data_IF_078493966549
#
_entry.id   IF_078493966549
#
_cell.length_a   1.000
_cell.length_b   1.000
_cell.length_c   1.000
_cell.angle_alpha   90.00
_cell.angle_beta   90.00
_cell.angle_gamma   90.00
#
_symmetry.space_group_name_H-M   'P 1'
#
loop_
_entity.id
_entity.type
_entity.pdbx_description
1 polymer ?
#
# COMPACT_ATOMS: atom_id res chain seq x y z
N UNK A 1 4.31 35.26 21.74
CA UNK A 1 4.10 34.07 22.28
C UNK A 1 2.58 33.16 21.53
N UNK A 2 1.91 33.71 21.26
CA UNK A 2 0.43 33.24 21.81
C UNK A 2 0.27 32.96 20.31
N UNK A 3 0.67 33.66 18.87
CA UNK A 3 0.58 33.11 17.48
C UNK A 3 1.36 31.54 17.00
N UNK A 4 2.36 31.29 17.49
CA UNK A 4 2.85 30.76 16.71
C UNK A 4 2.16 29.27 17.36
N UNK A 5 1.53 28.93 18.14
CA UNK A 5 0.94 28.13 18.64
C UNK A 5 -0.74 27.41 18.18
N UNK A 6 -1.06 28.67 17.32
CA UNK A 6 -2.25 28.71 16.61
C UNK A 6 -1.76 28.27 15.22
N UNK A 7 -0.67 28.86 14.23
CA UNK A 7 0.15 28.33 13.24
C UNK A 7 0.40 27.04 13.60
N UNK A 8 0.85 26.88 14.50
CA UNK A 8 0.92 24.91 14.40
C UNK A 8 0.04 24.12 14.34
N UNK A 9 -0.89 24.50 15.08
CA UNK A 9 -2.23 23.64 15.26
C UNK A 9 -2.90 23.69 14.06
N UNK A 10 -3.32 24.71 13.46
CA UNK A 10 -3.68 24.86 11.65
C UNK A 10 -2.97 23.96 10.54
N UNK A 11 -1.39 24.37 10.64
CA UNK A 11 -0.81 23.41 9.83
C UNK A 11 -0.48 22.14 10.15
N UNK A 12 -1.01 21.61 11.61
CA UNK A 12 -1.24 20.11 12.03
C UNK A 12 -2.47 19.64 11.16
N UNK A 13 -3.69 20.07 11.48
CA UNK A 13 -4.56 19.75 11.26
C UNK A 13 -4.94 20.00 9.19
N UNK A 14 -4.05 20.76 8.87
CA UNK A 14 -3.90 20.82 7.32
C UNK A 14 -2.95 19.47 6.59
N UNK A 15 -2.16 19.25 7.33
CA UNK A 15 -1.09 18.45 7.16
C UNK A 15 -1.57 16.82 7.19
N UNK A 16 -2.45 16.68 8.69
CA UNK A 16 -3.56 15.83 8.36
C UNK A 16 -4.26 15.27 7.45
N UNK A 17 -5.37 16.57 6.91
CA UNK A 17 -5.95 16.59 5.75
C UNK A 17 -5.52 16.30 4.74
N UNK A 18 -4.40 16.86 4.10
CA UNK A 18 -3.58 16.46 3.16
C UNK A 18 -3.38 15.31 3.15
N UNK A 19 -2.38 14.41 4.38
CA UNK A 19 -2.29 13.39 4.30
C UNK A 19 -3.33 11.95 3.62
N UNK A 20 -4.49 12.22 4.15
CA UNK A 20 -5.57 11.44 3.93
C UNK A 20 -6.37 11.69 2.56
N UNK A 21 -6.60 12.92 1.61
CA UNK A 21 -7.24 13.33 0.41
C UNK A 21 -6.49 13.22 -0.88
N UNK A 22 -4.34 13.22 -0.28
CA UNK A 22 -3.67 12.95 -1.50
C UNK A 22 -4.30 11.33 -1.93
N UNK A 23 -3.38 10.27 -0.79
CA UNK A 23 -4.04 9.09 -1.62
C UNK A 23 -5.48 8.58 -2.59
N UNK A 24 -6.26 9.19 -1.97
CA UNK A 24 -6.94 9.19 -2.34
C UNK A 24 -8.12 9.51 -3.85
N UNK A 25 -7.42 10.94 -3.94
CA UNK A 25 -7.21 11.97 -4.69
C UNK A 25 -6.44 10.87 -6.26
N UNK A 26 -5.00 10.48 -5.79
CA UNK A 26 -4.56 9.73 -6.64
C UNK A 26 -5.57 8.24 -7.36
N UNK A 27 -5.69 7.96 -6.11
CA UNK A 27 -6.39 6.33 -6.36
C UNK A 27 -7.82 6.74 -7.77
N UNK A 28 -8.27 8.05 -7.55
CA UNK A 28 -9.42 8.41 -7.80
C UNK A 28 -9.43 8.80 -10.02
N UNK A 29 -8.58 9.96 -9.78
CA UNK A 29 -7.89 10.10 -10.79
C UNK A 29 -7.26 8.68 -11.81
N UNK A 30 -6.44 8.02 -11.09
CA UNK A 30 -6.06 6.52 -11.92
C UNK A 30 -6.92 5.86 -11.89
N UNK A 31 -7.85 5.39 -11.66
CA UNK A 31 -9.02 4.68 -12.23
C UNK A 31 -9.71 5.91 -13.19
N UNK A 32 -10.21 7.08 -12.93
CA UNK A 32 -10.70 7.81 -14.22
C UNK A 32 -9.95 7.95 -15.37
N UNK A 33 -8.70 8.13 -15.35
CA UNK A 33 -7.72 7.64 -16.65
C UNK A 33 -7.79 6.38 -17.08
N UNK A 34 -7.77 5.20 -16.41
CA UNK A 34 -7.96 4.10 -16.62
C UNK A 34 -9.25 3.33 -17.77
N UNK A 35 -9.99 4.50 -16.97
CA UNK A 35 -11.37 4.58 -17.34
C UNK A 35 -11.86 4.90 -19.00
N UNK A 36 -11.35 6.30 -19.14
CA UNK A 36 -11.29 6.80 -20.68
C UNK A 36 -10.43 6.04 -21.42
N UNK A 37 -9.28 5.67 -20.18
CA UNK A 37 -7.96 4.99 -22.00
C UNK A 37 -8.68 3.57 -21.98
N UNK A 38 -9.55 2.92 -21.30
CA UNK A 38 -10.25 1.38 -22.00
C UNK A 38 -11.69 1.95 -22.93
N UNK A 39 -12.50 3.12 -22.56
CA UNK A 39 -13.46 3.53 -23.20
C UNK A 39 -13.15 3.66 -24.42
N UNK A 40 -11.76 4.63 -25.00
CA UNK A 40 -11.19 4.75 -26.11
C UNK A 40 -11.25 3.64 -27.11
N UNK A 41 -10.64 2.45 -26.41
CA UNK A 41 -10.10 1.16 -27.29
C UNK A 41 -11.30 0.40 -27.67
N UNK A 42 -12.56 0.92 -26.87
CA UNK A 42 -13.82 0.08 -27.21
C UNK A 42 -14.82 0.52 -28.08
N UNK A 43 -15.09 0.08 -29.51
CA UNK A 43 -16.07 0.48 -30.05
C UNK A 43 -17.43 0.63 -30.21
N UNK A 44 -17.70 0.01 -28.73
CA UNK A 44 -19.19 0.01 -28.45
C UNK A 44 -19.74 1.36 -26.95
N UNK A 45 -20.86 2.00 -27.81
CA UNK A 45 -21.13 2.74 -27.19
C UNK A 45 -22.32 1.93 -26.24
N UNK A 46 -22.00 0.92 -25.24
CA UNK A 46 -22.65 0.81 -24.25
C UNK A 46 -22.61 1.21 -23.25
N UNK A 47 -23.71 1.70 -22.76
CA UNK A 47 -23.39 2.71 -21.39
C UNK A 47 -23.63 1.45 -20.33
N UNK A 48 -21.81 2.00 -19.53
CA UNK A 48 -21.52 1.22 -18.27
C UNK A 48 -20.98 -0.11 -18.42
N UNK A 49 -20.41 -0.28 -19.97
CA UNK A 49 -19.37 -1.42 -20.35
C UNK A 49 -17.67 -1.15 -19.85
N UNK A 50 -17.56 0.29 -19.90
CA UNK A 50 -16.37 0.50 -19.67
C UNK A 50 -15.97 0.19 -17.82
N UNK A 51 -17.55 0.07 -17.50
CA UNK A 51 -17.27 0.31 -15.94
C UNK A 51 -17.23 -1.68 -15.09
N UNK A 52 -17.61 -2.44 -16.03
CA UNK A 52 -17.80 -3.74 -16.23
C UNK A 52 -16.54 -4.50 -16.21
N UNK A 53 -15.75 -3.27 -17.07
CA UNK A 53 -14.50 -3.75 -17.61
C UNK A 53 -13.23 -3.15 -16.85
N UNK A 54 -13.25 -2.22 -16.66
CA UNK A 54 -12.49 -1.46 -15.30
C UNK A 54 -12.56 -2.38 -13.89
N UNK A 55 -13.31 -3.07 -13.60
CA UNK A 55 -13.31 -3.72 -12.28
C UNK A 55 -12.95 -5.32 -12.64
N UNK A 56 -13.52 -5.72 -13.68
CA UNK A 56 -12.83 -7.58 -14.30
C UNK A 56 -11.09 -7.15 -14.41
N UNK A 57 -10.61 -6.00 -15.10
CA UNK A 57 -9.36 -6.08 -15.18
C UNK A 57 -8.47 -5.59 -13.37
N UNK A 58 -9.13 -4.90 -12.84
CA UNK A 58 -8.91 -4.46 -11.47
C UNK A 58 -8.96 -5.54 -10.55
N UNK A 59 -9.86 -6.82 -10.20
CA UNK A 59 -9.57 -7.57 -10.17
C UNK A 59 -8.96 -8.73 -10.32
N UNK A 60 -8.88 -8.98 -11.78
CA UNK A 60 -7.92 -9.51 -12.69
C UNK A 60 -6.37 -9.49 -12.00
N UNK A 61 -6.30 -8.38 -12.04
CA UNK A 61 -4.66 -7.91 -11.89
C UNK A 61 -4.86 -8.14 -10.31
N UNK A 62 -5.70 -7.63 -9.21
CA UNK A 62 -5.01 -8.31 -8.28
C UNK A 62 -5.19 -10.01 -7.40
N UNK A 63 -6.08 -10.76 -8.64
CA UNK A 63 -6.01 -12.01 -8.61
C UNK A 63 -4.41 -12.91 -8.84
N UNK A 64 -3.96 -11.96 -10.12
CA UNK A 64 -2.58 -12.66 -10.64
C UNK A 64 -1.58 -11.94 -9.57
N UNK A 65 -1.55 -10.99 -8.71
CA UNK A 65 -0.63 -10.27 -8.05
C UNK A 65 -0.88 -11.18 -6.63
N UNK A 66 -1.97 -12.08 -6.25
CA UNK A 66 -1.81 -13.03 -5.17
C UNK A 66 -1.37 -14.53 -5.84
N UNK A 67 -1.11 -14.43 -6.86
CA UNK A 67 -0.99 -15.91 -7.11
C UNK A 67 0.96 -15.80 -7.23
N UNK A 68 1.01 -17.07 -7.21
CA UNK A 68 2.64 -17.38 -7.10
C UNK A 68 3.33 -16.91 -8.68
N UNK A 69 2.51 -16.93 -9.20
CA UNK A 69 3.15 -16.80 -10.58
C UNK A 69 3.76 -15.36 -11.19
N UNK A 70 3.33 -14.18 -10.14
CA UNK A 70 3.81 -13.10 -10.22
C UNK A 70 4.98 -12.97 -9.40
N UNK A 71 5.22 -13.96 -8.71
CA UNK A 71 7.37 -13.74 -7.85
C UNK A 71 7.78 -13.72 -8.50
N UNK A 72 8.04 -14.60 -10.02
CA UNK A 72 9.16 -13.93 -10.79
C UNK A 72 9.24 -12.40 -11.42
N UNK A 73 8.33 -12.55 -11.92
CA UNK A 73 7.95 -11.41 -12.46
C UNK A 73 7.88 -9.98 -11.30
N UNK A 74 7.48 -9.77 -10.24
CA UNK A 74 7.96 -9.00 -8.86
C UNK A 74 9.53 -8.70 -9.13
N UNK A 75 10.47 -9.98 -8.57
CA UNK A 75 11.63 -9.75 -8.49
C UNK A 75 12.73 -9.78 -9.86
N UNK A 76 12.43 -9.97 -10.81
CA UNK A 76 13.04 -9.05 -12.24
C UNK A 76 12.56 -7.71 -11.89
N UNK A 77 11.51 -6.97 -11.55
CA UNK A 77 11.54 -5.66 -10.93
C UNK A 77 12.15 -5.37 -10.29
N UNK A 78 12.51 -5.37 -8.81
CA UNK A 78 13.11 -5.35 -7.97
C UNK A 78 14.65 -5.34 -8.33
N UNK A 79 15.53 -6.28 -9.38
CA UNK A 79 16.52 -6.28 -9.78
C UNK A 79 16.93 -4.97 -10.76
N UNK A 80 15.94 -4.97 -11.13
CA UNK A 80 15.93 -3.72 -12.50
C UNK A 80 16.25 -2.59 -11.41
N UNK A 81 15.35 -2.26 -10.09
CA UNK A 81 15.39 -0.78 -9.33
C UNK A 81 16.79 -1.37 -9.04
N UNK A 82 17.22 -2.15 -8.31
CA UNK A 82 18.15 -2.13 -7.79
C UNK A 82 19.86 -1.45 -8.52
N UNK A 83 19.53 -1.68 -9.39
CA UNK A 83 20.48 -0.65 -10.79
C UNK A 83 20.49 0.64 -10.36
N UNK A 84 19.29 0.79 -10.29
CA UNK A 84 19.01 2.79 -10.27
C UNK A 84 18.35 3.08 -8.93
N UNK A 85 19.35 3.51 -7.99
CA UNK A 85 19.12 3.57 -6.47
C UNK A 85 18.30 4.68 -6.22
N UNK A 86 17.86 5.31 -6.80
CA UNK A 86 17.39 6.23 -6.21
C UNK A 86 15.83 6.18 -6.41
N UNK A 87 15.64 5.67 -7.57
CA UNK A 87 13.91 5.11 -8.21
C UNK A 87 13.32 3.93 -6.81
N UNK A 88 14.94 2.68 -6.59
CA UNK A 88 14.34 1.80 -5.19
C UNK A 88 14.33 2.57 -3.84
N UNK A 89 14.70 3.48 -3.82
CA UNK A 89 14.02 4.58 -2.51
C UNK A 89 12.87 4.73 -2.47
N UNK A 90 12.77 5.91 -3.61
CA UNK A 90 10.86 5.83 -3.97
C UNK A 90 9.89 5.21 -3.76
N UNK A 91 10.37 4.01 -4.70
CA UNK A 91 9.59 2.93 -4.59
C UNK A 91 9.40 2.10 -3.58
N UNK A 92 9.94 1.77 -2.56
CA UNK A 92 9.93 0.99 -1.31
C UNK A 92 9.00 2.11 -0.42
N UNK A 93 9.66 3.52 -0.45
CA UNK A 93 9.11 4.49 0.63
C UNK A 93 7.17 4.61 0.24
N UNK A 94 6.85 4.31 -1.10
CA UNK A 94 5.44 4.38 -1.94
C UNK A 94 5.41 2.85 -1.11
N UNK A 95 6.08 2.40 -1.44
CA UNK A 95 5.22 0.56 -1.11
C UNK A 95 4.97 0.61 0.14
N UNK A 96 5.95 1.03 1.39
CA UNK A 96 5.44 1.42 2.99
C UNK A 96 4.55 2.15 3.00
N UNK A 97 4.22 2.93 2.69
CA UNK A 97 3.00 4.24 2.74
C UNK A 97 1.57 3.41 2.15
N UNK A 98 1.79 2.54 1.15
CA UNK A 98 0.58 2.40 1.01
C UNK A 98 0.16 1.37 1.27
N UNK A 99 1.18 0.03 1.51
CA UNK A 99 1.28 -0.99 2.67
C UNK A 99 0.49 -0.65 4.39
N UNK A 100 0.89 0.32 4.92
CA UNK A 100 0.73 1.12 5.78
C UNK A 100 -0.99 1.56 5.72
N UNK A 101 -1.24 2.36 5.14
CA UNK A 101 -3.09 2.70 4.21
C UNK A 101 -4.13 1.88 4.40
N UNK A 102 -3.48 0.65 3.70
CA UNK A 102 -4.22 -0.48 3.22
C UNK A 102 -4.31 -1.53 4.27
N UNK A 103 -3.55 -1.63 5.49
CA UNK A 103 -3.50 -2.18 6.24
C UNK A 103 -2.80 -4.22 5.99
N UNK A 104 -2.45 -4.40 6.19
CA UNK A 104 -2.29 -5.88 6.11
C UNK A 104 -0.54 -6.26 6.75
N UNK A 105 -0.30 -5.87 7.81
CA UNK A 105 0.46 -6.28 8.56
C UNK A 105 -0.10 -7.04 10.40
N UNK A 106 -0.81 -7.98 10.26
CA UNK A 106 -1.05 -8.86 11.24
C UNK A 106 -0.13 -9.10 12.27
N UNK A 107 0.76 -8.47 12.59
CA UNK A 107 2.13 -8.34 13.56
C UNK A 107 2.01 -8.64 14.71
N UNK A 108 1.02 -9.19 15.31
CA UNK A 108 0.18 -9.74 16.68
C UNK A 108 -0.43 -10.70 16.83
N UNK A 109 -0.43 -11.66 15.92
CA UNK A 109 -1.77 -12.86 15.84
C UNK A 109 -0.74 -14.06 16.90
N UNK A 110 0.25 -14.12 16.82
CA UNK A 110 0.65 -15.35 18.12
C UNK A 110 1.34 -14.81 19.11
N UNK A 111 1.08 -15.26 20.37
CA UNK A 111 1.66 -15.39 21.49
C UNK A 111 2.06 -16.37 22.09
N UNK A 112 3.45 -15.71 22.44
CA UNK A 112 4.60 -16.78 22.58
C UNK A 112 4.71 -17.15 24.32
N UNK A 113 5.46 -17.65 24.42
CA UNK A 113 6.39 -17.93 26.08
C UNK A 113 7.57 -17.94 25.74
N UNK A 114 8.63 -16.80 26.32
CA UNK A 114 9.84 -16.68 25.78
C UNK A 114 10.74 -17.09 27.02
N UNK A 115 11.09 -17.62 27.43
CA UNK A 115 11.88 -18.02 28.46
C UNK A 115 13.47 -17.13 28.32
N UNK A 116 13.11 -16.48 29.84
CA UNK A 116 14.32 -15.60 29.88
C UNK A 116 15.82 -16.22 29.89
N UNK A 117 15.71 -17.26 31.03
CA UNK A 117 17.53 -17.46 31.03
C UNK A 117 17.46 -19.30 31.01
N UNK A 118 18.29 -19.81 30.39
CA UNK A 118 18.27 -21.25 30.08
C UNK A 118 18.60 -22.26 31.42
N UNK A 119 18.10 -21.91 32.79
CA UNK A 119 18.27 -22.18 34.14
C UNK A 119 17.25 -21.85 35.24
N UNK A 120 16.41 -20.88 34.16
CA UNK A 120 15.71 -20.40 35.26
C UNK A 120 14.34 -20.76 34.64
N UNK A 121 13.08 -21.33 35.06
CA UNK A 121 11.66 -21.16 34.89
C UNK A 121 10.62 -19.94 35.07
N UNK A 122 11.46 -18.56 34.20
CA UNK A 122 10.84 -17.22 34.49
C UNK A 122 10.43 -17.38 32.60
N UNK A 123 9.35 -17.33 32.61
CA UNK A 123 8.69 -16.55 31.32
C UNK A 123 8.33 -15.80 31.16
N UNK A 124 8.31 -15.25 29.83
CA UNK A 124 7.44 -14.05 29.26
C UNK A 124 6.81 -14.10 28.14
N UNK A 125 5.53 -13.30 28.48
CA UNK A 125 4.22 -13.55 27.04
C UNK A 125 5.26 -11.84 26.03
N UNK A 126 5.28 -12.94 24.77
CA UNK A 126 5.61 -11.90 23.78
C UNK A 126 5.10 -12.55 22.60
N UNK A 127 4.86 -11.61 21.29
CA UNK A 127 4.20 -11.97 20.34
C UNK A 127 5.37 -12.11 18.39
N UNK A 128 4.86 -13.06 18.27
CA UNK A 128 5.50 -13.07 16.50
C UNK A 128 5.50 -11.92 15.78
N UNK A 129 6.11 -11.13 15.70
CA UNK A 129 6.79 -10.04 14.49
C UNK A 129 6.21 -9.76 12.84
N UNK A 130 6.68 -11.14 12.36
CA UNK A 130 6.99 -11.80 11.06
C UNK A 130 7.38 -12.83 11.48
N UNK A 131 6.96 -14.01 10.02
CA UNK A 131 6.91 -15.14 9.83
C UNK A 131 8.06 -15.24 8.55
#
# INVERSE_FOLDING_TARGET
>A
MKNQRIVRIVVGYFIRGLLLVVPVTIIAVAVYRLFIWLDRIIPFDIPGLGLLLLLAIITFAGWIGSTVLFQPLAEIGEEILQRIPFLKTIYDALKDLVGALVGSKKSFTQPVLVRMTKHSDLEKLGFITEE
#
